data_IF_392084144426
#
_entry.id   IF_392084144426
#
_cell.length_a   1.000
_cell.length_b   1.000
_cell.length_c   1.000
_cell.angle_alpha   90.00
_cell.angle_beta   90.00
_cell.angle_gamma   90.00
#
_symmetry.space_group_name_H-M   'P 1'
#
loop_
_entity.id
_entity.type
_entity.pdbx_description
1 polymer ?
#
# COMPACT_ATOMS: atom_id res chain seq x y z
N UNK A 1 -0.70 20.43 -7.77
CA UNK A 1 -0.85 18.90 -7.45
C UNK A 1 0.73 17.89 -7.91
N UNK A 2 1.56 18.19 -6.80
CA UNK A 2 2.97 17.21 -7.32
C UNK A 2 3.14 15.93 -7.56
N UNK A 3 3.23 15.07 -9.15
CA UNK A 3 2.68 13.74 -9.39
C UNK A 3 4.25 13.15 -8.87
N UNK A 4 4.55 12.19 -8.97
CA UNK A 4 5.74 11.43 -8.34
C UNK A 4 5.30 10.07 -9.28
N UNK A 5 5.71 10.51 -10.43
CA UNK A 5 4.99 9.44 -11.77
C UNK A 5 6.25 8.42 -12.23
N UNK A 6 7.30 8.67 -11.76
CA UNK A 6 9.08 7.86 -12.23
C UNK A 6 8.90 7.21 -10.95
N UNK A 7 8.61 6.25 -10.80
CA UNK A 7 8.80 5.54 -9.40
C UNK A 7 8.53 3.99 -10.14
N UNK A 8 9.53 3.27 -10.35
CA UNK A 8 8.96 2.30 -11.09
C UNK A 8 9.10 1.44 -10.83
N UNK A 9 9.69 1.11 -9.44
CA UNK A 9 10.09 0.21 -8.21
C UNK A 9 8.88 0.49 -6.84
N UNK A 10 8.51 1.62 -7.31
CA UNK A 10 7.20 1.89 -5.79
C UNK A 10 5.89 1.85 -6.16
N UNK A 11 5.13 0.96 -6.06
CA UNK A 11 3.53 1.52 -5.68
C UNK A 11 3.16 1.22 -5.09
N UNK A 12 2.19 1.92 -4.51
CA UNK A 12 0.53 1.18 -3.14
C UNK A 12 -0.29 0.44 -3.67
N UNK A 13 -0.16 -0.65 -3.56
CA UNK A 13 -1.00 -1.64 -3.89
C UNK A 13 -2.42 -1.48 -3.50
N UNK A 14 -2.63 -1.22 -1.58
CA UNK A 14 -3.72 -1.57 -1.21
C UNK A 14 -3.20 -0.70 0.23
N UNK A 15 -5.06 -0.45 0.87
CA UNK A 15 -4.91 0.45 2.48
C UNK A 15 -5.87 -0.37 2.49
N UNK A 16 -5.79 -0.65 3.94
CA UNK A 16 -7.47 -0.73 4.55
C UNK A 16 -6.80 -0.97 5.78
N UNK A 17 -7.92 -0.55 7.08
CA UNK A 17 -7.66 -0.62 8.75
C UNK A 17 -6.55 -0.61 9.19
N UNK A 18 -5.85 0.91 9.03
CA UNK A 18 -4.26 1.67 9.61
C UNK A 18 -3.68 0.39 8.79
N UNK A 19 -3.40 0.14 7.89
CA UNK A 19 -2.30 -0.93 7.27
C UNK A 19 -2.28 -0.15 5.93
N UNK A 20 -1.09 -0.31 5.47
CA UNK A 20 -0.90 0.08 3.89
C UNK A 20 -0.07 -1.02 3.21
N UNK A 21 -0.33 -1.68 1.89
CA UNK A 21 0.23 -2.94 1.42
C UNK A 21 0.79 -1.84 0.36
N UNK A 22 1.92 -1.79 -0.14
CA UNK A 22 3.16 -1.31 -0.64
C UNK A 22 4.18 -2.22 -1.42
N UNK A 23 4.42 -2.57 -2.93
CA UNK A 23 5.45 -3.01 -3.83
C UNK A 23 6.69 -2.31 -3.44
N UNK A 24 7.67 -2.99 -2.91
CA UNK A 24 9.35 -2.29 -3.39
C UNK A 24 10.06 -3.36 -4.08
N UNK A 25 10.31 -2.87 -5.65
CA UNK A 25 10.62 -3.90 -6.85
C UNK A 25 9.90 -5.19 -6.53
N UNK A 26 10.90 -6.25 -6.00
CA UNK A 26 10.03 -7.51 -5.69
C UNK A 26 9.86 -7.75 -4.24
N UNK A 27 10.07 -6.79 -3.82
CA UNK A 27 9.48 -7.26 -1.98
C UNK A 27 7.94 -6.44 -2.27
N UNK A 28 7.34 -7.17 -1.03
CA UNK A 28 5.69 -6.66 -0.80
C UNK A 28 5.86 -6.24 0.68
N UNK A 29 5.99 -5.25 1.32
CA UNK A 29 5.58 -4.40 2.61
C UNK A 29 3.79 -4.18 3.56
N UNK A 30 3.85 -4.64 4.31
CA UNK A 30 2.56 -4.53 5.10
C UNK A 30 3.37 -3.53 6.47
N UNK A 31 2.62 -2.34 6.28
CA UNK A 31 3.09 -1.43 7.52
C UNK A 31 1.82 -0.71 8.20
N UNK A 32 1.93 -0.65 8.98
CA UNK A 32 1.04 -0.05 10.17
C UNK A 32 0.97 1.69 9.71
N UNK A 33 -0.35 2.36 8.84
CA UNK A 33 -0.39 3.55 8.70
C UNK A 33 -1.90 3.58 9.24
N UNK A 34 -1.55 4.77 10.59
CA UNK A 34 -2.63 5.18 11.56
C UNK A 34 -3.29 6.20 10.68
N UNK A 35 -2.79 6.81 9.29
CA UNK A 35 -3.79 7.64 8.35
C UNK A 35 -4.52 6.88 7.94
N UNK A 36 -4.82 5.64 7.37
CA UNK A 36 -5.58 5.07 6.65
C UNK A 36 -7.01 4.51 7.25
N UNK A 37 -7.77 5.61 7.50
CA UNK A 37 -8.40 5.53 8.32
C UNK A 37 -10.25 4.79 8.20
N UNK A 38 -10.19 4.22 6.68
CA UNK A 38 -11.07 3.37 6.25
C UNK A 38 -11.09 2.08 6.81
N UNK A 39 -11.60 1.12 6.66
CA UNK A 39 -11.78 -0.17 7.37
C UNK A 39 -13.03 -1.14 6.06
N UNK A 40 -11.49 -1.40 5.07
CA UNK A 40 -11.72 -2.04 3.79
C UNK A 40 -11.49 -3.36 4.04
N UNK A 41 -12.24 -4.88 3.49
CA UNK A 41 -11.66 -5.46 3.42
C UNK A 41 -10.69 -6.18 2.60
N UNK A 42 -9.55 -7.01 3.01
CA UNK A 42 -8.17 -7.00 2.02
C UNK A 42 -8.66 -7.72 1.42
N UNK A 43 -8.55 -7.47 0.12
CA UNK A 43 -9.08 -7.87 -1.21
C UNK A 43 -8.00 -8.07 -2.05
N UNK A 44 -6.83 -7.55 -1.23
CA UNK A 44 -5.74 -7.67 -2.26
C UNK A 44 -4.45 -8.84 -1.69
N UNK A 45 -4.91 -10.18 -2.99
CA UNK A 45 -3.93 -11.25 -2.31
C UNK A 45 -2.64 -11.27 -1.65
N UNK A 46 -2.10 -10.20 -1.78
CA UNK A 46 -0.95 -9.71 -1.34
C UNK A 46 -1.02 -9.74 0.07
N UNK A 47 -1.80 -9.67 0.63
CA UNK A 47 -2.48 -9.44 2.41
C UNK A 47 -2.29 -10.82 2.81
N UNK A 48 -1.03 -11.28 3.53
CA UNK A 48 -0.32 -12.02 3.91
C UNK A 48 -0.75 -12.14 5.82
#
# INVERSE_FOLDING_TARGET
MWIADNWKDYEILDTSNGEKLERWGDYILVRPDPQVLWNTEHEHPSWK
#
